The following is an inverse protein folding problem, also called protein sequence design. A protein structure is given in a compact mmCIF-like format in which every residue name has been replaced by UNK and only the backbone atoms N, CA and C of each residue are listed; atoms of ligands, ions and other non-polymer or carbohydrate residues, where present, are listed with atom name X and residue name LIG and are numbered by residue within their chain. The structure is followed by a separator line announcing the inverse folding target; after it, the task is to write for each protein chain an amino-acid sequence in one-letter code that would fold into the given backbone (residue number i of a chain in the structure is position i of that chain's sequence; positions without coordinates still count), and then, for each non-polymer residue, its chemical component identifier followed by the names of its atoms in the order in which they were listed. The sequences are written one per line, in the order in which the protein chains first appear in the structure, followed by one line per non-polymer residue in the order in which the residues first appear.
data_IF_496992096354
#
_entry.id   IF_496992096354
#
_cell.length_a   1.000
_cell.length_b   1.000
_cell.length_c   1.000
_cell.angle_alpha   90.00
_cell.angle_beta   90.00
_cell.angle_gamma   90.00
#
_symmetry.space_group_name_H-M   'P 1'
#
loop_
_entity.id
_entity.type
_entity.pdbx_description
1 polymer ?
#
# COMPACT_ATOMS: atom_id res chain seq x y z
N UNK A 1 -0.04 0.60 9.92
CA UNK A 1 0.96 1.23 9.69
C UNK A 1 2.60 -0.30 8.93
N UNK A 2 3.19 0.33 8.45
CA UNK A 2 4.85 -0.37 7.52
C UNK A 2 5.77 -0.14 8.69
N UNK A 3 6.00 -0.74 9.65
CA UNK A 3 6.91 -0.29 10.38
C UNK A 3 8.31 -0.20 10.35
N UNK A 4 9.07 -0.21 9.13
CA UNK A 4 10.22 -0.45 8.25
C UNK A 4 10.55 1.05 8.23
N UNK A 5 11.83 1.49 8.95
CA UNK A 5 12.52 2.43 9.11
C UNK A 5 13.53 2.73 8.08
N UNK A 6 14.02 3.68 7.49
CA UNK A 6 15.33 3.51 6.82
C UNK A 6 16.60 4.93 7.72
N UNK A 7 17.64 4.88 7.86
CA UNK A 7 18.29 5.95 8.97
C UNK A 7 19.40 6.40 7.98
N UNK A 8 19.82 8.19 7.63
CA UNK A 8 21.19 8.21 7.23
C UNK A 8 22.28 8.60 7.83
N UNK A 9 21.81 7.52 9.09
CA UNK A 9 23.03 6.46 9.77
C UNK A 9 23.30 5.08 9.05
N UNK A 10 23.04 4.91 7.70
CA UNK A 10 23.17 3.92 7.40
C UNK A 10 23.12 2.36 7.81
N UNK A 11 21.54 2.33 8.82
CA UNK A 11 20.77 0.95 8.81
C UNK A 11 19.68 1.31 8.63
N UNK A 12 18.91 0.08 8.31
CA UNK A 12 17.44 -0.04 8.61
C UNK A 12 16.83 -0.57 9.56
N UNK A 13 15.78 -0.56 10.21
CA UNK A 13 15.06 -1.22 11.15
C UNK A 13 13.22 -1.47 10.90
N UNK A 14 13.04 -2.86 11.26
CA UNK A 14 11.64 -3.10 11.17
C UNK A 14 11.66 -3.50 12.30
N UNK A 15 10.44 -2.83 13.14
CA UNK A 15 9.50 -3.31 14.56
C UNK A 15 8.88 -4.39 13.99
N UNK A 16 9.07 -6.02 13.74
CA UNK A 16 8.62 -7.15 13.66
C UNK A 16 7.61 -7.78 14.71
N UNK A 17 6.74 -6.48 14.84
CA UNK A 17 5.47 -6.73 16.23
C UNK A 17 4.27 -5.93 15.64
N UNK A 18 2.87 -6.57 15.12
CA UNK A 18 1.62 -6.09 14.81
C UNK A 18 1.23 -5.62 15.65
N UNK A 19 1.64 -5.19 17.22
CA UNK A 19 0.79 -4.83 18.20
C UNK A 19 0.11 -3.28 17.81
N UNK A 20 -1.14 -2.99 18.19
CA UNK A 20 -1.33 -1.57 18.54
C UNK A 20 -0.20 -0.98 19.51
N UNK A 21 0.21 0.32 19.01
CA UNK A 21 1.73 1.06 19.82
C UNK A 21 1.80 2.23 19.15
N UNK A 22 2.91 2.88 19.40
CA UNK A 22 3.98 3.69 18.78
C UNK A 22 5.05 4.02 18.61
N UNK A 23 5.49 4.97 17.96
CA UNK A 23 6.88 4.96 17.72
C UNK A 23 7.07 6.40 17.89
N UNK A 24 8.22 6.92 18.65
CA UNK A 24 8.54 8.35 19.21
C UNK A 24 10.03 8.36 19.00
N UNK A 25 9.90 9.33 17.46
CA UNK A 25 11.58 10.08 16.99
C UNK A 25 11.88 10.97 17.37
N UNK A 26 12.15 11.37 19.14
CA UNK A 26 12.04 12.65 19.87
C UNK A 26 13.37 12.42 19.66
N UNK A 27 14.44 14.23 20.00
CA UNK A 27 15.66 14.64 20.29
C UNK A 27 16.56 13.92 20.74
N UNK A 28 15.84 13.36 22.46
CA UNK A 28 16.35 13.25 23.76
C UNK A 28 15.93 11.46 22.90
N UNK A 29 15.85 10.81 22.38
CA UNK A 29 15.91 9.25 22.18
C UNK A 29 14.33 8.72 21.11
N UNK A 30 14.49 7.65 20.60
CA UNK A 30 13.63 6.46 20.13
C UNK A 30 12.75 5.92 20.86
N UNK A 31 11.65 5.39 20.94
CA UNK A 31 11.05 4.85 21.95
C UNK A 31 10.25 3.79 20.91
N UNK A 32 10.14 2.76 21.02
CA UNK A 32 9.45 1.95 20.63
C UNK A 32 8.25 1.14 21.66
N UNK A 33 6.80 1.28 21.24
CA UNK A 33 5.82 0.90 22.20
C UNK A 33 5.02 0.19 21.55
N UNK A 34 4.83 -1.51 22.04
CA UNK A 34 3.55 -2.22 21.86
C UNK A 34 2.62 -2.48 23.22
N UNK A 35 1.12 -2.36 23.21
CA UNK A 35 0.10 -1.97 24.23
C UNK A 35 0.22 -3.86 24.70
N UNK A 36 0.07 -4.72 23.98
CA UNK A 36 0.29 -5.60 24.31
C UNK A 36 1.06 -6.62 23.10
N UNK A 37 2.24 -7.54 23.86
CA UNK A 37 3.06 -8.34 22.96
C UNK A 37 3.63 -9.51 23.98
N UNK A 38 3.87 -11.10 23.59
CA UNK A 38 4.38 -11.80 24.38
C UNK A 38 6.01 -11.68 24.14
N UNK A 39 6.55 -10.71 23.20
CA UNK A 39 7.83 -10.66 23.49
C UNK A 39 8.55 -9.48 22.33
N UNK A 40 9.61 -8.86 22.77
CA UNK A 40 10.03 -7.94 21.72
C UNK A 40 10.46 -8.52 20.64
N UNK A 41 10.38 -8.26 19.12
CA UNK A 41 10.77 -8.77 18.25
C UNK A 41 11.02 -7.26 17.27
N UNK A 42 12.23 -7.16 16.35
CA UNK A 42 12.66 -6.51 15.95
C UNK A 42 13.73 -6.91 14.68
N UNK A 43 14.01 -6.34 14.02
CA UNK A 43 15.40 -7.06 12.78
C UNK A 43 16.15 -5.39 12.23
N UNK A 44 17.00 -5.36 12.78
CA UNK A 44 17.86 -4.59 11.27
C UNK A 44 19.14 -5.06 10.56
N UNK A 45 19.00 -3.23 9.86
CA UNK A 45 20.02 -4.52 8.74
C UNK A 45 20.89 -2.50 8.58
N UNK A 46 22.29 -3.35 8.41
CA UNK A 46 23.07 -2.04 7.75
C UNK A 46 23.76 -2.20 6.31
N UNK A 47 24.05 -0.92 5.90
CA UNK A 47 24.25 -1.13 4.11
C UNK A 47 25.27 0.35 3.91
N UNK A 48 25.88 0.77 2.93
CA UNK A 48 26.70 1.91 2.67
C UNK A 48 25.39 2.62 1.73
N UNK A 49 24.76 1.98 1.43
CA UNK A 49 23.33 2.55 0.19
C UNK A 49 22.34 2.36 0.54
N UNK A 50 21.06 3.49 0.78
CA UNK A 50 19.47 3.18 0.64
C UNK A 50 19.14 2.11 0.32
N UNK A 51 20.08 1.91 -1.42
CA UNK A 51 19.48 0.20 -2.49
C UNK A 51 20.17 -0.78 -1.57
N UNK A 52 21.02 -0.81 -0.64
CA UNK A 52 21.24 -1.91 0.32
C UNK A 52 20.42 -2.55 0.91
N UNK A 53 20.40 -0.96 1.69
CA UNK A 53 19.19 -1.29 2.91
C UNK A 53 17.84 -1.56 2.80
N UNK A 54 17.13 -1.22 1.92
CA UNK A 54 15.91 -1.51 1.15
C UNK A 54 16.37 -3.19 0.39
N UNK A 55 17.17 -3.64 -0.46
CA UNK A 55 17.22 -4.57 -0.55
C UNK A 55 17.23 -5.87 0.41
N UNK A 56 18.38 -5.58 1.44
CA UNK A 56 17.76 -6.23 2.95
C UNK A 56 16.70 -6.09 3.35
N UNK A 57 15.67 -5.29 3.20
CA UNK A 57 14.41 -5.69 4.06
C UNK A 57 13.72 -6.76 2.79
N UNK A 58 13.56 -6.46 1.82
CA UNK A 58 12.83 -7.63 0.76
C UNK A 58 13.32 -8.93 1.11
N UNK A 59 14.45 -9.20 1.10
CA UNK A 59 14.92 -10.18 1.36
C UNK A 59 14.56 -10.95 2.49
N UNK A 60 14.10 -10.05 3.52
CA UNK A 60 13.36 -10.51 4.66
C UNK A 60 11.91 -10.53 4.91
N UNK A 61 11.25 -9.95 4.25
CA UNK A 61 9.71 -9.62 4.15
C UNK A 61 9.57 -9.65 2.96
N UNK A 62 9.91 -10.16 1.66
CA UNK A 62 9.44 -10.73 0.72
C UNK A 62 9.44 -9.55 -0.44
N UNK A 63 10.02 -9.70 -1.65
CA UNK A 63 9.79 -9.45 -2.86
C UNK A 63 8.96 -9.06 -3.49
N UNK A 64 8.21 -7.91 -4.20
CA UNK A 64 6.89 -8.23 -5.09
C UNK A 64 7.36 -8.43 -6.43
N UNK A 65 5.94 -9.14 -6.86
CA UNK A 65 6.40 -9.52 -8.58
C UNK A 65 6.17 -8.66 -9.37
N UNK A 66 6.11 -8.96 -10.48
CA UNK A 66 6.36 -8.42 -11.68
C UNK A 66 5.09 -7.61 -11.38
N UNK A 67 4.90 -6.84 -11.89
CA UNK A 67 3.45 -5.87 -12.18
C UNK A 67 2.90 -5.96 -13.98
N UNK A 68 1.43 -6.12 -13.90
CA UNK A 68 1.34 -6.65 -15.02
C UNK A 68 0.92 -5.06 -15.60
N UNK A 69 1.29 -5.59 -16.61
CA UNK A 69 1.38 -4.14 -18.10
C UNK A 69 -0.45 -3.41 -17.63
N UNK A 70 -1.07 -3.37 -17.74
CA UNK A 70 -2.33 -2.76 -17.55
C UNK A 70 -1.95 -2.25 -16.21
N UNK A 71 -1.95 -2.23 -14.93
CA UNK A 71 -1.38 -1.38 -13.87
C UNK A 71 -0.49 -0.34 -14.26
N UNK A 72 0.06 -0.13 -15.14
CA UNK A 72 1.31 0.82 -15.31
C UNK A 72 0.18 1.81 -16.10
N UNK A 73 -0.40 1.60 -17.10
CA UNK A 73 -1.75 2.54 -17.28
C UNK A 73 -2.38 3.44 -16.67
N UNK A 74 -3.69 4.42 -17.26
CA UNK A 74 -4.34 5.53 -16.35
C UNK A 74 -5.02 4.24 -16.29
N UNK A 75 -5.35 4.77 -14.67
CA UNK A 75 -6.35 4.35 -14.03
C UNK A 75 -7.42 5.41 -13.92
N UNK A 76 -8.78 5.39 -13.90
CA UNK A 76 -10.10 6.04 -14.06
C UNK A 76 -10.88 5.87 -12.82
N UNK A 77 -11.11 6.50 -11.49
CA UNK A 77 -12.08 6.59 -10.48
C UNK A 77 -12.97 7.48 -10.27
N UNK A 78 -13.84 8.03 -9.67
CA UNK A 78 -14.24 8.72 -8.78
C UNK A 78 -15.61 7.47 -7.73
N UNK A 79 -15.96 8.75 -6.63
CA UNK A 79 -16.63 8.41 -5.36
C UNK A 79 -18.23 8.87 -6.29
N UNK A 80 -18.88 8.11 -7.07
CA UNK A 80 -19.22 6.86 -7.25
C UNK A 80 -19.45 6.80 -9.10
N UNK A 81 -19.47 6.03 -9.74
CA UNK A 81 -20.30 5.30 -11.00
C UNK A 81 -21.06 4.98 -10.27
N UNK A 82 -22.58 4.94 -10.24
CA UNK A 82 -23.77 4.51 -9.73
C UNK A 82 -24.59 3.40 -9.98
N UNK A 83 -24.40 3.14 -11.47
CA UNK A 83 -24.82 2.11 -12.43
C UNK A 83 -23.70 1.78 -13.22
N UNK A 84 -23.94 0.48 -14.00
CA UNK A 84 -23.31 -0.11 -15.37
C UNK A 84 -23.64 1.14 -16.22
N UNK A 85 -24.55 1.64 -16.33
CA UNK A 85 -24.56 2.73 -17.83
C UNK A 85 -23.60 3.70 -17.64
N UNK A 86 -23.65 4.64 -16.46
CA UNK A 86 -22.78 6.23 -16.16
C UNK A 86 -21.26 5.41 -15.88
N UNK A 87 -21.52 3.79 -15.57
CA UNK A 87 -19.41 3.94 -15.88
C UNK A 87 -19.36 3.59 -17.11
N UNK A 88 -19.80 2.80 -18.21
CA UNK A 88 -19.97 2.74 -19.43
C UNK A 88 -19.96 4.10 -20.21
N UNK A 89 -20.76 5.19 -20.00
CA UNK A 89 -20.53 5.90 -20.84
C UNK A 89 -19.15 6.70 -20.45
N UNK A 90 -18.44 6.85 -19.21
CA UNK A 90 -17.24 7.21 -18.99
C UNK A 90 -16.31 6.50 -19.50
N UNK A 91 -16.61 5.35 -19.75
CA UNK A 91 -15.02 4.62 -20.07
C UNK A 91 -15.34 4.86 -21.71
N UNK A 92 -16.70 4.68 -22.81
CA UNK A 92 -16.75 4.98 -23.80
C UNK A 92 -16.64 6.76 -24.38
N UNK A 93 -16.64 7.23 -23.18
CA UNK A 93 -16.49 8.84 -23.55
C UNK A 93 -14.45 8.90 -23.65
N UNK A 94 -14.13 8.11 -22.65
CA UNK A 94 -12.37 8.04 -22.83
C UNK A 94 -12.35 7.46 -24.49
N UNK A 95 -12.57 6.58 -25.08
CA UNK A 95 -12.05 5.99 -26.00
C UNK A 95 -12.34 6.80 -27.33
N UNK A 96 -13.96 7.68 -26.96
CA UNK A 96 -14.41 8.23 -28.26
C UNK A 96 -13.41 9.43 -28.65
N UNK A 97 -12.89 9.94 -27.09
CA UNK A 97 -11.57 10.99 -27.36
C UNK A 97 -10.69 10.70 -27.87
N UNK A 98 -10.06 9.15 -28.06
CA UNK A 98 -9.20 8.63 -28.65
C UNK A 98 -7.82 9.00 -26.53
N UNK A 99 -8.69 8.97 -25.78
CA UNK A 99 -7.64 9.16 -24.33
C UNK A 99 -7.21 7.99 -24.32
N UNK A 100 -5.72 7.15 -23.51
CA UNK A 100 -5.91 6.20 -22.83
C UNK A 100 -6.27 6.11 -21.29
N UNK A 101 -6.89 4.91 -21.48
CA UNK A 101 -7.49 4.57 -20.45
C UNK A 101 -7.20 2.70 -20.29
N UNK A 102 -6.49 2.09 -18.77
CA UNK A 102 -5.98 1.40 -18.37
C UNK A 102 -6.50 0.30 -18.02
N UNK A 103 -7.39 1.04 -16.29
CA UNK A 103 -8.55 0.50 -15.73
C UNK A 103 -9.76 1.49 -15.35
N UNK A 104 -11.24 0.53 -15.08
CA UNK A 104 -11.86 1.91 -14.47
C UNK A 104 -12.51 0.85 -13.37
N UNK A 105 -12.68 1.57 -12.23
CA UNK A 105 -12.80 1.63 -11.10
C UNK A 105 -14.36 1.66 -10.73
N UNK A 106 -15.55 0.79 -10.28
CA UNK A 106 -16.47 0.81 -9.62
C UNK A 106 -16.48 1.16 -7.71
N UNK A 107 -16.57 1.99 -7.66
CA UNK A 107 -16.23 2.36 -5.92
C UNK A 107 -17.59 1.61 -5.27
N UNK A 108 -16.98 2.09 -3.67
CA UNK A 108 -18.17 1.23 -2.99
C UNK A 108 -19.94 1.20 -2.92
N UNK A 109 -21.08 0.71 -2.07
CA UNK A 109 -22.07 0.43 -2.64
C UNK A 109 -22.53 0.06 -3.88
N UNK A 110 -21.91 -0.80 -4.29
CA UNK A 110 -22.51 -0.54 -6.19
C UNK A 110 -22.99 -2.95 -5.45
N UNK A 111 -23.20 -3.17 -4.49
CA UNK A 111 -23.89 -4.65 -3.56
C UNK A 111 -24.89 -4.24 -3.17
N UNK A 112 -25.83 -5.52 -2.74
CA UNK A 112 -27.35 -5.12 -2.37
C UNK A 112 -27.58 -4.91 -0.87
N UNK A 113 -26.28 -5.64 -0.29
CA UNK A 113 -25.85 -5.17 1.40
C UNK A 113 -24.47 -5.36 1.52
N UNK A 114 -23.52 -5.00 2.66
CA UNK A 114 -22.60 -5.05 3.22
C UNK A 114 -22.51 -6.59 3.42
N UNK A 115 -21.54 -7.12 3.09
CA UNK A 115 -21.06 -8.92 2.69
C UNK A 115 -21.72 -9.58 2.05
N UNK A 116 -22.17 -9.23 0.87
CA UNK A 116 -23.12 -9.91 0.11
C UNK A 116 -22.41 -10.59 -1.27
N UNK A 117 -20.77 -9.35 -1.50
CA UNK A 117 -19.78 -9.59 -2.60
C UNK A 117 -20.21 -9.65 -3.64
N UNK A 118 -21.73 -9.44 -4.17
CA UNK A 118 -21.96 -8.91 -5.68
C UNK A 118 -22.32 -8.04 -6.33
N UNK A 119 -22.67 -7.41 -7.69
CA UNK A 119 -23.75 -6.62 -8.13
C UNK A 119 -24.91 -6.34 -7.67
N UNK A 120 -25.04 -5.42 -7.13
CA UNK A 120 -26.98 -5.27 -7.17
C UNK A 120 -27.63 -5.78 -8.55
#
# INVERSE_FOLDING_TARGET
SVPFLLSNRGYGFLWNNPAVGRVTFAQNGTEWVAEVSEQLDYWVTAGDTPAEISAAYARVTGTPPMMPDYAMGFWQCKLRYRNQQELLEVARGYKQRNLPISVIVIDFFHWPNQGDWMFD
#
